data_IF_966576468787
#
_entry.id   IF_966576468787
#
_cell.length_a   1.000
_cell.length_b   1.000
_cell.length_c   1.000
_cell.angle_alpha   90.00
_cell.angle_beta   90.00
_cell.angle_gamma   90.00
#
_symmetry.space_group_name_H-M   'P 1'
#
loop_
_entity.id
_entity.type
_entity.pdbx_description
1 polymer ?
#
# COMPACT_ATOMS: atom_id res chain seq x y z
N UNK A 1 -10.74 -19.81 27.73
CA UNK A 1 -10.07 -19.89 26.94
C UNK A 1 -8.70 -19.16 27.75
N UNK A 2 -7.77 -19.79 28.79
CA UNK A 2 -6.67 -18.94 29.46
C UNK A 2 -6.04 -18.87 29.21
N UNK A 3 -5.03 -17.10 29.78
CA UNK A 3 -4.52 -16.46 29.57
C UNK A 3 -3.25 -16.88 29.70
N UNK A 4 -2.98 -18.32 29.63
CA UNK A 4 -1.82 -18.40 29.77
C UNK A 4 -0.41 -18.14 29.05
N UNK A 5 0.13 -17.68 29.72
CA UNK A 5 1.58 -16.98 28.86
C UNK A 5 2.07 -18.03 28.11
N UNK A 6 2.24 -19.51 28.03
CA UNK A 6 2.99 -20.08 27.33
C UNK A 6 2.04 -20.09 26.17
N UNK A 7 1.11 -20.37 25.95
CA UNK A 7 0.10 -20.70 25.08
C UNK A 7 0.21 -19.42 24.21
N UNK A 8 0.95 -18.45 24.35
CA UNK A 8 1.10 -17.43 23.76
C UNK A 8 2.24 -17.24 22.90
N UNK A 9 3.38 -18.04 23.82
CA UNK A 9 4.96 -18.24 23.38
C UNK A 9 4.45 -19.20 22.19
N UNK A 10 4.02 -20.21 22.54
CA UNK A 10 3.97 -21.60 21.66
C UNK A 10 3.49 -20.62 20.49
N UNK A 11 2.30 -20.11 20.34
CA UNK A 11 1.61 -19.77 19.06
C UNK A 11 2.97 -18.89 17.85
N UNK A 12 3.36 -18.36 19.22
CA UNK A 12 4.39 -17.27 18.20
C UNK A 12 5.41 -18.18 17.77
N UNK A 13 5.97 -19.28 18.36
CA UNK A 13 6.71 -20.26 17.97
C UNK A 13 6.67 -20.54 16.55
N UNK A 14 5.07 -21.08 16.46
CA UNK A 14 4.78 -21.40 15.35
C UNK A 14 4.90 -20.87 14.08
N UNK A 15 4.10 -19.59 14.50
CA UNK A 15 4.21 -18.36 13.29
C UNK A 15 5.77 -18.28 13.03
N UNK A 16 6.65 -17.60 13.75
CA UNK A 16 7.96 -18.07 13.44
C UNK A 16 8.54 -19.26 12.58
N UNK A 17 7.58 -20.29 12.96
CA UNK A 17 8.38 -21.36 11.52
C UNK A 17 7.96 -21.35 10.50
N UNK A 18 6.27 -21.58 10.40
CA UNK A 18 5.45 -20.61 9.33
C UNK A 18 6.34 -19.41 8.18
N UNK A 19 7.41 -18.43 8.84
CA UNK A 19 7.96 -17.49 8.27
C UNK A 19 9.31 -18.10 7.74
N UNK A 20 9.92 -19.26 8.52
CA UNK A 20 11.01 -19.43 7.59
C UNK A 20 10.96 -20.27 6.87
N UNK A 21 9.88 -21.28 6.95
CA UNK A 21 9.45 -22.31 5.92
C UNK A 21 8.89 -20.83 4.69
N UNK A 22 8.59 -19.90 4.53
CA UNK A 22 8.23 -18.67 3.25
C UNK A 22 6.48 -18.81 3.24
N UNK A 23 5.92 -19.56 4.30
CA UNK A 23 4.35 -19.69 4.73
C UNK A 23 4.04 -18.17 5.28
N UNK A 24 4.31 -17.01 4.37
CA UNK A 24 3.67 -15.90 4.91
C UNK A 24 2.69 -15.31 5.68
N UNK A 25 1.77 -16.16 4.33
CA UNK A 25 0.09 -15.76 4.70
C UNK A 25 -0.53 -16.71 5.64
N UNK A 26 -0.41 -17.64 6.05
CA UNK A 26 -0.07 -18.55 7.32
C UNK A 26 0.04 -18.08 9.01
N UNK A 27 1.55 -17.45 8.21
CA UNK A 27 2.03 -16.70 9.99
C UNK A 27 1.40 -15.58 10.18
N UNK A 28 0.79 -14.51 8.85
CA UNK A 28 0.32 -13.81 9.12
C UNK A 28 -1.07 -13.94 9.66
N UNK A 29 -1.65 -14.99 9.53
CA UNK A 29 -2.98 -15.02 10.21
C UNK A 29 -2.76 -15.82 11.44
N UNK A 30 -1.87 -16.48 12.11
CA UNK A 30 -1.33 -16.92 13.39
C UNK A 30 -0.76 -15.52 14.36
N UNK A 31 -0.26 -14.65 14.15
CA UNK A 31 0.14 -13.16 14.27
C UNK A 31 -0.87 -12.62 14.79
N UNK A 32 -1.86 -12.34 13.57
CA UNK A 32 -2.64 -11.01 13.68
C UNK A 32 -4.22 -12.07 14.91
N UNK A 33 -4.22 -13.28 15.23
CA UNK A 33 -4.97 -13.92 16.10
C UNK A 33 -4.30 -13.71 17.97
N UNK A 34 -2.50 -13.78 17.49
CA UNK A 34 -1.75 -13.37 18.81
C UNK A 34 -2.03 -11.87 18.80
N UNK A 35 -2.28 -11.28 18.29
CA UNK A 35 -2.17 -9.91 18.52
C UNK A 35 -3.54 -9.18 18.61
N UNK A 36 -4.54 -9.86 18.42
CA UNK A 36 -5.97 -9.83 18.98
C UNK A 36 -6.40 -9.91 20.08
N UNK A 37 -5.84 -10.91 20.69
CA UNK A 37 -5.93 -11.39 21.42
C UNK A 37 -4.74 -10.03 22.87
N UNK A 38 -3.29 -10.12 22.58
CA UNK A 38 -2.57 -9.17 23.31
C UNK A 38 -1.88 -7.81 22.52
N UNK A 39 -2.35 -6.65 22.30
CA UNK A 39 -1.70 -6.22 21.66
C UNK A 39 -1.08 -5.24 22.04
N UNK A 40 -0.29 -5.67 23.11
CA UNK A 40 1.10 -4.89 23.78
C UNK A 40 2.07 -5.94 23.54
N UNK A 41 1.77 -7.47 22.93
CA UNK A 41 2.73 -8.57 22.41
C UNK A 41 3.83 -7.58 21.33
N UNK A 42 5.02 -6.97 22.06
CA UNK A 42 5.89 -6.56 20.94
C UNK A 42 6.89 -7.49 19.71
N UNK A 43 7.05 -9.07 20.52
CA UNK A 43 7.11 -9.57 19.56
C UNK A 43 6.47 -9.89 18.29
N UNK A 44 4.85 -10.49 18.13
CA UNK A 44 4.30 -10.15 17.53
C UNK A 44 3.91 -9.71 16.77
N UNK A 45 4.25 -7.91 17.00
CA UNK A 45 4.41 -7.23 16.26
C UNK A 45 5.62 -6.88 15.36
N UNK A 46 6.46 -7.47 15.84
CA UNK A 46 8.28 -7.46 15.33
C UNK A 46 8.15 -8.71 14.15
N UNK A 47 7.43 -9.83 14.15
CA UNK A 47 7.31 -10.55 13.48
C UNK A 47 6.72 -10.53 12.26
N UNK A 48 5.15 -9.77 13.01
CA UNK A 48 4.10 -9.15 11.86
C UNK A 48 4.62 -8.60 10.54
N UNK A 49 5.33 -7.61 11.17
CA UNK A 49 6.50 -6.75 9.93
C UNK A 49 6.76 -6.87 9.25
N UNK A 50 7.79 -8.42 8.99
CA UNK A 50 8.24 -9.08 8.28
C UNK A 50 7.25 -9.87 7.43
N UNK A 51 5.89 -10.45 7.87
CA UNK A 51 5.79 -11.43 6.79
C UNK A 51 4.49 -9.80 6.02
N UNK A 52 3.65 -8.81 6.66
CA UNK A 52 3.63 -7.84 5.38
C UNK A 52 3.53 -7.63 3.96
N UNK A 53 2.75 -7.42 3.59
CA UNK A 53 3.37 -7.20 1.92
C UNK A 53 3.74 -6.14 1.56
N UNK A 54 3.59 -5.09 2.20
CA UNK A 54 4.53 -3.57 2.23
C UNK A 54 5.44 -3.07 2.98
N UNK A 55 5.98 -2.26 2.61
CA UNK A 55 6.68 -1.45 3.44
C UNK A 55 6.26 -0.55 3.84
N UNK A 56 4.98 0.01 4.23
CA UNK A 56 4.14 0.84 4.57
C UNK A 56 3.31 0.10 5.84
N UNK A 57 2.97 -1.30 5.61
CA UNK A 57 2.17 -2.35 6.83
C UNK A 57 3.13 -2.71 7.43
N UNK A 58 4.71 -3.00 7.37
CA UNK A 58 5.95 -3.27 8.13
C UNK A 58 5.87 -1.96 9.12
N UNK A 59 6.08 -0.66 8.29
CA UNK A 59 6.40 0.59 9.10
C UNK A 59 5.25 0.69 10.42
N UNK A 60 4.04 0.52 10.13
CA UNK A 60 3.35 0.66 11.44
C UNK A 60 3.38 -0.10 12.32
N UNK A 61 3.40 -1.75 11.99
CA UNK A 61 3.96 -2.74 12.99
C UNK A 61 5.03 -2.60 13.41
N UNK A 62 6.47 -2.25 13.47
CA UNK A 62 7.45 -1.71 13.79
C UNK A 62 7.26 -0.65 14.59
N UNK A 63 6.57 0.38 14.47
CA UNK A 63 5.80 1.69 15.23
C UNK A 63 5.00 1.27 16.86
N UNK A 64 4.04 0.21 15.99
CA UNK A 64 3.85 -0.31 17.26
C UNK A 64 4.15 -0.95 18.77
N UNK A 65 5.48 -1.71 17.74
CA UNK A 65 6.68 -2.03 18.69
C UNK A 65 6.93 -1.47 19.27
N UNK A 66 7.23 0.33 18.86
CA UNK A 66 7.98 0.98 19.52
C UNK A 66 7.10 2.01 20.67
N UNK A 67 5.74 1.86 20.29
CA UNK A 67 4.77 2.37 21.17
C UNK A 67 4.55 1.31 22.38
N UNK A 68 4.75 0.01 22.28
CA UNK A 68 4.72 -0.79 23.47
C UNK A 68 5.65 -0.48 24.33
N UNK A 69 7.16 -0.56 23.40
CA UNK A 69 8.30 -0.68 23.91
C UNK A 69 9.23 0.30 23.40
N UNK A 70 9.73 1.34 23.82
CA UNK A 70 9.78 2.15 22.85
C UNK A 70 11.67 2.39 23.17
N UNK A 71 12.49 1.26 23.47
CA UNK A 71 13.53 1.25 24.16
C UNK A 71 13.92 -0.08 23.09
N UNK A 72 13.10 -0.46 22.14
CA UNK A 72 13.41 -2.28 21.35
C UNK A 72 14.29 -1.30 19.89
N UNK A 73 15.44 -1.59 20.35
CA UNK A 73 16.46 -1.96 19.33
C UNK A 73 16.68 -2.45 18.05
N UNK A 74 15.75 -3.10 17.95
CA UNK A 74 15.67 -4.41 16.91
C UNK A 74 14.48 -3.18 15.83
N UNK A 75 13.51 -2.94 16.68
CA UNK A 75 12.27 -2.37 16.04
C UNK A 75 12.29 -1.08 15.69
N UNK A 76 13.51 0.12 15.81
CA UNK A 76 13.75 0.87 15.90
C UNK A 76 14.79 0.92 14.67
N UNK A 77 15.80 -0.15 14.81
CA UNK A 77 16.93 -0.07 13.53
C UNK A 77 16.27 -0.28 12.15
N UNK A 78 14.93 -1.53 12.41
CA UNK A 78 14.00 -1.87 11.29
C UNK A 78 13.74 -0.86 10.91
N UNK A 79 13.11 -0.05 11.80
CA UNK A 79 12.28 1.25 11.09
C UNK A 79 12.92 2.22 10.25
N UNK A 80 14.14 2.71 11.23
CA UNK A 80 15.11 3.33 10.14
C UNK A 80 15.89 2.52 8.68
N UNK A 81 16.23 1.68 8.63
CA UNK A 81 16.32 1.00 7.39
C UNK A 81 15.03 1.62 6.15
N UNK A 82 13.88 1.27 7.03
CA UNK A 82 12.45 1.26 5.87
C UNK A 82 12.46 2.26 5.66
N UNK A 83 12.45 3.31 6.22
CA UNK A 83 12.85 4.85 6.14
C UNK A 83 13.39 5.28 4.91
N UNK A 84 14.76 4.82 5.57
CA UNK A 84 15.42 5.09 4.08
C UNK A 84 15.14 4.41 2.98
N UNK A 85 14.85 3.23 2.65
CA UNK A 85 14.46 2.60 1.58
C UNK A 85 13.32 3.45 0.78
N UNK A 86 11.98 4.15 1.55
CA UNK A 86 10.74 4.50 1.23
C UNK A 86 11.42 5.79 0.68
N UNK A 87 12.18 6.82 1.35
CA UNK A 87 12.89 7.53 0.89
C UNK A 87 13.69 7.75 -0.45
N UNK A 88 14.21 6.93 -0.80
CA UNK A 88 14.82 6.21 -2.21
C UNK A 88 13.77 5.77 -2.88
N UNK A 89 12.39 4.81 -2.51
CA UNK A 89 11.81 4.21 -3.52
C UNK A 89 11.02 5.58 -3.79
N UNK A 90 10.34 6.62 -3.20
CA UNK A 90 9.17 7.78 -3.35
C UNK A 90 9.93 8.66 -4.87
N UNK A 91 10.95 8.70 -5.14
CA UNK A 91 11.08 9.37 -6.19
C UNK A 91 11.10 8.12 -7.66
N UNK A 92 11.17 6.67 -6.99
CA UNK A 92 10.50 5.60 -8.14
C UNK A 92 8.81 5.45 -8.21
N UNK A 93 7.91 5.95 -7.35
CA UNK A 93 6.59 6.01 -7.22
C UNK A 93 6.03 6.98 -8.10
N UNK A 94 6.37 8.35 -8.06
CA UNK A 94 5.97 9.61 -8.76
C UNK A 94 5.88 9.09 -10.08
N UNK A 95 6.73 8.71 -11.21
CA UNK A 95 6.40 7.57 -12.24
C UNK A 95 5.59 6.89 -12.66
N UNK A 96 4.66 6.11 -12.04
CA UNK A 96 3.75 5.56 -12.10
C UNK A 96 2.15 5.89 -12.04
N UNK A 97 1.77 7.08 -11.20
CA UNK A 97 0.94 7.92 -10.87
C UNK A 97 0.66 8.75 -12.29
N UNK A 98 1.81 9.30 -12.29
CA UNK A 98 1.45 10.01 -13.95
C UNK A 98 1.05 9.74 -14.91
N UNK A 99 1.53 8.41 -15.51
CA UNK A 99 1.14 6.98 -16.60
C UNK A 99 -0.22 7.30 -16.91
N UNK A 100 -1.44 7.31 -15.83
CA UNK A 100 -2.39 7.03 -15.48
C UNK A 100 -3.38 8.51 -16.15
N UNK A 101 -2.51 9.55 -15.53
CA UNK A 101 -3.39 10.98 -15.34
C UNK A 101 -2.65 11.53 -16.77
N UNK A 102 -1.68 10.97 -17.05
CA UNK A 102 -1.16 11.76 -18.44
C UNK A 102 -1.88 10.83 -19.98
N UNK A 103 -2.12 9.33 -19.61
CA UNK A 103 -3.46 8.82 -20.20
C UNK A 103 -4.94 9.55 -20.43
N UNK A 104 -5.45 10.19 -19.44
CA UNK A 104 -6.38 10.55 -19.16
C UNK A 104 -6.56 12.09 -19.74
N UNK A 105 -5.48 12.96 -19.50
CA UNK A 105 -5.25 13.94 -20.13
C UNK A 105 -5.32 13.65 -21.84
N UNK A 106 -4.44 13.03 -22.14
CA UNK A 106 -4.09 13.09 -23.74
C UNK A 106 -5.64 12.58 -24.40
N UNK A 107 -6.15 11.49 -23.82
CA UNK A 107 -7.66 11.28 -24.68
C UNK A 107 -8.67 12.44 -24.10
N UNK A 108 -8.48 13.29 -23.36
CA UNK A 108 -9.47 14.24 -23.18
C UNK A 108 -8.96 15.44 -24.21
N UNK A 109 -7.90 15.36 -24.61
CA UNK A 109 -7.56 16.30 -25.46
C UNK A 109 -7.75 15.79 -27.82
N UNK A 110 -7.62 14.53 -27.02
CA UNK A 110 -8.31 14.33 -28.53
C UNK A 110 -9.73 14.14 -28.57
N UNK A 111 -10.91 14.07 -27.82
CA UNK A 111 -12.13 14.36 -27.89
C UNK A 111 -12.56 15.63 -28.04
N UNK A 112 -12.01 16.68 -27.68
CA UNK A 112 -11.88 17.78 -27.58
C UNK A 112 -11.39 18.41 -28.93
N UNK A 113 -10.88 18.03 -28.91
CA UNK A 113 -10.12 18.08 -31.02
C UNK A 113 -11.08 17.98 -32.10
N UNK A 114 -11.68 16.59 -31.73
CA UNK A 114 -12.35 16.04 -32.50
C UNK A 114 -13.79 16.94 -32.39
N UNK A 115 -14.33 17.03 -30.84
CA UNK A 115 -16.04 18.08 -31.52
C UNK A 115 -15.49 19.29 -31.92
N UNK A 116 -14.25 19.64 -31.70
CA UNK A 116 -13.87 21.51 -32.20
C UNK A 116 -13.89 21.24 -33.96
N UNK A 117 -13.40 20.13 -34.88
CA UNK A 117 -13.06 19.91 -35.97
C UNK A 117 -14.71 19.38 -36.59
N UNK A 118 -15.63 18.81 -35.99
CA UNK A 118 -16.91 18.54 -36.52
C UNK A 118 -17.89 20.04 -35.92
N UNK A 119 -17.93 20.65 -34.98
CA UNK A 119 -18.24 21.70 -35.42
C UNK A 119 -17.72 22.90 -36.02
N UNK A 120 -16.46 23.03 -36.18
CA UNK A 120 -15.76 23.90 -37.10
C UNK A 120 -16.76 23.86 -39.08
N UNK A 121 -16.69 22.52 -39.35
CA UNK A 121 -17.18 21.42 -40.35
C UNK A 121 -18.51 21.66 -40.43
N UNK A 122 -19.46 21.81 -39.55
CA UNK A 122 -21.09 22.12 -39.58
C UNK A 122 -21.27 23.60 -39.98
N UNK A 123 -20.17 24.33 -39.30
CA UNK A 123 -20.46 25.57 -39.68
C UNK A 123 -19.67 26.35 -40.40
N UNK A 124 -19.01 25.57 -41.58
CA UNK A 124 -18.24 25.82 -42.71
C UNK A 124 -19.36 25.61 -43.86
N UNK A 125 -20.18 24.29 -43.57
CA UNK A 125 -20.74 23.61 -44.57
C UNK A 125 -22.34 24.01 -44.39
N UNK A 126 -22.52 25.26 -43.62
CA UNK A 126 -23.98 25.77 -43.59
C UNK A 126 -24.31 27.22 -44.62
N UNK A 127 -23.33 27.48 -45.35
CA UNK A 127 -23.82 28.53 -46.50
C UNK A 127 -24.81 28.02 -47.63
N UNK A 128 -25.77 28.24 -47.08
CA UNK A 128 -27.09 28.22 -48.70
C UNK A 128 -27.96 26.99 -48.46
N UNK A 129 -28.72 26.77 -47.61
CA UNK A 129 -30.31 26.22 -47.64
C UNK A 129 -31.11 26.69 -46.89
N UNK A 130 -30.79 28.28 -46.75
CA UNK A 130 -31.72 28.94 -45.91
C UNK A 130 -32.03 30.31 -46.72
N UNK A 131 -31.37 30.40 -47.84
CA UNK A 131 -32.27 31.54 -49.23
C UNK A 131 -33.01 30.84 -50.36
N UNK A 132 -33.93 30.19 -49.70
CA UNK A 132 -34.91 29.52 -51.04
C UNK A 132 -36.41 29.33 -50.49
N UNK A 133 -36.92 30.73 -50.13
CA UNK A 133 -38.51 30.45 -50.01
C UNK A 133 -39.17 31.78 -50.29
#
# INVERSE_FOLDING_TARGET
MNGDPQAKIDRLIDAIELVKINQREAARAVLREIIRIDNDFEEAWLWMAVVVDTLDQSAVCLDNVLRVNPNNVQAAGALYRLREKEILMEFRRERLRARRNVALGLMWLMVVFLLNAMWMTMLLFHPASVMGA
#
